data_IF_894047269936
#
_entry.id   IF_894047269936
#
_cell.length_a   1.000
_cell.length_b   1.000
_cell.length_c   1.000
_cell.angle_alpha   90.00
_cell.angle_beta   90.00
_cell.angle_gamma   90.00
#
_symmetry.space_group_name_H-M   'P 1'
#
loop_
_entity.id
_entity.type
_entity.pdbx_description
1 polymer ?
#
# COMPACT_ATOMS: atom_id res chain seq x y z
N UNK A 1 -6.50 14.97 -9.96
CA UNK A 1 -7.88 14.90 -9.85
C UNK A 1 -8.63 15.99 -8.62
N UNK A 2 -9.12 16.67 -8.60
CA UNK A 2 -9.17 17.63 -7.75
C UNK A 2 -10.26 17.26 -6.73
N UNK A 3 -10.04 16.37 -5.87
CA UNK A 3 -11.02 15.13 -4.89
C UNK A 3 -11.68 16.87 -3.67
N UNK A 4 -11.28 18.42 -3.83
CA UNK A 4 -12.04 18.67 -3.04
C UNK A 4 -13.14 19.78 -3.19
N UNK A 5 -14.03 19.25 -4.46
CA UNK A 5 -15.16 19.84 -4.81
C UNK A 5 -16.30 18.60 -4.79
N UNK A 6 -15.70 17.50 -4.66
CA UNK A 6 -16.48 16.16 -4.90
C UNK A 6 -17.72 16.15 -3.33
N UNK A 7 -18.81 15.98 -3.89
CA UNK A 7 -19.78 15.46 -2.91
C UNK A 7 -19.43 14.38 -1.52
N UNK A 8 -19.53 14.56 -0.44
CA UNK A 8 -19.16 13.41 0.18
C UNK A 8 -19.22 11.55 0.09
N UNK A 9 -20.55 11.34 -0.52
CA UNK A 9 -20.75 9.82 -0.92
C UNK A 9 -19.32 9.70 -2.15
N UNK A 10 -19.37 10.44 -3.00
CA UNK A 10 -18.13 10.12 -3.46
C UNK A 10 -16.94 10.04 -3.66
N UNK A 11 -16.89 10.67 -2.77
CA UNK A 11 -15.59 10.66 -1.64
C UNK A 11 -15.69 8.54 -1.05
N UNK A 12 -16.12 8.81 0.20
CA UNK A 12 -16.53 7.26 0.18
C UNK A 12 -16.80 6.04 -0.48
N UNK A 13 -17.17 6.06 -2.07
CA UNK A 13 -16.96 5.32 -3.12
C UNK A 13 -15.68 5.22 -3.72
N UNK A 14 -15.10 6.02 -3.87
CA UNK A 14 -13.71 6.51 -4.30
C UNK A 14 -13.15 5.50 -3.51
N UNK A 15 -12.94 5.97 -1.95
CA UNK A 15 -12.47 5.48 -1.13
C UNK A 15 -12.62 3.58 -0.76
N UNK A 16 -13.27 3.24 -1.22
CA UNK A 16 -13.67 1.85 -1.04
C UNK A 16 -13.43 1.20 -2.67
N UNK A 17 -13.40 1.61 -3.55
CA UNK A 17 -12.77 0.97 -4.70
C UNK A 17 -11.31 1.24 -4.98
N UNK A 18 -10.40 2.41 -4.57
CA UNK A 18 -9.64 2.13 -4.28
C UNK A 18 -8.75 1.13 -3.30
N UNK A 19 -9.19 1.51 -2.18
CA UNK A 19 -9.10 0.00 -0.82
C UNK A 19 -8.96 -1.42 -1.93
N UNK A 20 -10.28 -1.75 -2.76
CA UNK A 20 -10.49 -3.42 -3.41
C UNK A 20 -9.32 -2.98 -4.33
N UNK A 21 -8.94 -1.74 -5.16
CA UNK A 21 -7.70 -2.49 -6.26
C UNK A 21 -6.52 -2.43 -5.29
N UNK A 22 -6.57 -2.07 -4.03
CA UNK A 22 -5.57 -2.17 -3.83
C UNK A 22 -5.25 -3.65 -2.98
N UNK A 23 -6.00 -4.66 -2.98
CA UNK A 23 -5.74 -6.22 -2.66
C UNK A 23 -5.17 -6.53 -3.92
N UNK A 24 -4.95 -6.39 -5.26
CA UNK A 24 -4.67 -6.84 -6.16
C UNK A 24 -3.13 -6.85 -6.34
N UNK A 25 -2.44 -6.61 -5.15
CA UNK A 25 -1.04 -6.79 -4.70
C UNK A 25 0.12 -4.96 -5.37
N UNK A 26 -0.78 -4.25 -4.96
CA UNK A 26 -0.35 -2.90 -5.27
C UNK A 26 -0.87 -2.07 -3.65
N UNK A 27 0.77 -2.58 -3.22
CA UNK A 27 0.78 -1.31 -1.73
C UNK A 27 0.81 0.12 -2.19
N UNK A 28 1.42 0.30 -3.12
CA UNK A 28 1.87 2.07 -3.67
C UNK A 28 0.27 2.39 -3.64
N UNK A 29 -0.83 1.66 -3.85
CA UNK A 29 -1.94 2.35 -4.17
C UNK A 29 -3.30 2.81 -3.23
N UNK A 30 -2.79 1.64 -2.12
CA UNK A 30 -2.99 1.70 -0.71
C UNK A 30 -2.14 2.91 0.21
N UNK A 31 -1.08 3.30 -0.39
CA UNK A 31 -0.19 4.43 0.36
C UNK A 31 -0.91 5.24 -0.35
N UNK A 32 -1.19 5.92 -1.58
CA UNK A 32 -1.33 6.78 -2.61
C UNK A 32 -2.52 7.43 -1.47
N UNK A 33 -3.85 6.04 -1.61
CA UNK A 33 -5.21 6.61 -1.10
C UNK A 33 -5.20 6.74 0.29
N UNK A 34 -4.43 6.50 1.15
CA UNK A 34 -3.81 6.93 2.84
C UNK A 34 -3.76 8.27 2.39
N UNK A 35 -2.41 8.72 1.91
CA UNK A 35 -2.21 10.01 1.96
C UNK A 35 -3.07 10.79 1.82
N UNK A 36 -4.06 11.02 0.75
CA UNK A 36 -5.03 11.58 -0.13
C UNK A 36 -6.12 11.72 0.48
N UNK A 37 -6.47 10.69 1.41
CA UNK A 37 -7.85 10.68 2.36
C UNK A 37 -7.71 11.07 3.72
N UNK A 38 -6.26 10.65 4.41
CA UNK A 38 -5.98 11.26 5.18
C UNK A 38 -6.37 12.80 5.96
N UNK A 39 -5.95 13.85 4.92
CA UNK A 39 -6.74 15.04 5.18
C UNK A 39 -8.65 14.96 5.34
N UNK A 40 -9.30 14.57 4.57
CA UNK A 40 -10.44 14.66 4.47
C UNK A 40 -10.57 14.02 5.95
N UNK A 41 -10.44 13.19 5.96
CA UNK A 41 -10.99 12.46 7.55
C UNK A 41 -10.43 12.92 9.24
N UNK A 42 -9.47 14.27 8.67
CA UNK A 42 -9.07 14.77 10.06
C UNK A 42 -9.35 16.04 9.69
N UNK A 43 -9.76 16.58 8.93
CA UNK A 43 -10.06 18.04 8.62
C UNK A 43 -11.30 18.59 7.73
N UNK A 44 -12.23 17.19 7.45
CA UNK A 44 -13.79 17.47 7.10
C UNK A 44 -14.27 17.72 8.31
N UNK A 45 -15.99 18.36 7.36
CA UNK A 45 -17.12 18.70 8.45
C UNK A 45 -17.42 17.54 8.96
N UNK A 46 -18.12 17.38 10.14
CA UNK A 46 -18.70 16.18 10.75
C UNK A 46 -19.92 15.61 10.26
N UNK A 47 -19.78 14.87 9.05
CA UNK A 47 -20.78 14.01 8.57
C UNK A 47 -20.77 12.54 8.87
N UNK A 48 -22.01 11.53 8.87
CA UNK A 48 -22.28 10.59 9.13
C UNK A 48 -21.53 9.34 8.38
N UNK A 49 -20.70 9.93 7.12
CA UNK A 49 -19.87 9.56 6.26
C UNK A 49 -18.64 9.63 6.43
N UNK A 50 -18.05 10.33 7.55
CA UNK A 50 -16.91 10.39 7.78
C UNK A 50 -16.53 9.56 8.77
N UNK A 51 -16.99 8.55 9.89
CA UNK A 51 -17.22 7.18 10.31
C UNK A 51 -16.69 5.99 9.23
N UNK A 52 -17.67 6.03 8.46
CA UNK A 52 -17.30 4.78 7.28
C UNK A 52 -15.77 5.37 6.56
N UNK A 53 -15.30 6.52 6.57
CA UNK A 53 -14.28 6.63 5.44
C UNK A 53 -13.01 6.42 6.55
N UNK A 54 -12.85 7.03 8.07
CA UNK A 54 -12.37 6.31 8.41
C UNK A 54 -11.79 5.15 8.80
N UNK A 55 -12.86 4.18 8.81
CA UNK A 55 -12.96 2.69 9.02
C UNK A 55 -12.40 2.24 7.84
N UNK A 56 -12.96 2.86 6.82
CA UNK A 56 -12.37 2.33 5.36
C UNK A 56 -10.31 2.50 5.37
N UNK A 57 -10.26 4.01 5.31
CA UNK A 57 -8.96 4.38 5.89
C UNK A 57 -8.08 3.24 6.78
N UNK A 58 -8.27 3.24 8.18
CA UNK A 58 -7.72 2.17 9.00
C UNK A 58 -8.03 0.92 8.54
N UNK A 59 -8.65 0.42 7.23
CA UNK A 59 -8.27 -1.17 6.97
C UNK A 59 -7.33 -1.09 6.01
N UNK A 60 -7.22 0.05 4.82
CA UNK A 60 -5.86 0.51 4.07
C UNK A 60 -4.85 0.51 5.00
N UNK A 61 -4.61 0.98 5.98
CA UNK A 61 -3.43 0.93 6.87
C UNK A 61 -2.89 -0.27 7.05
N UNK A 62 -3.68 -0.80 8.02
CA UNK A 62 -3.19 -2.16 8.14
C UNK A 62 -2.51 -3.15 6.87
N UNK A 63 -3.77 -2.62 5.71
CA UNK A 63 -3.23 -4.19 4.71
C UNK A 63 -1.87 -3.19 4.06
N UNK A 64 -1.32 -1.91 4.24
CA UNK A 64 -0.16 -1.45 3.89
C UNK A 64 1.07 -1.81 4.74
N UNK A 65 0.31 -1.70 6.45
CA UNK A 65 1.51 -2.05 6.83
C UNK A 65 1.83 -4.13 6.65
N UNK A 66 0.41 -4.89 6.05
CA UNK A 66 1.00 -6.16 6.04
C UNK A 66 1.43 -6.34 4.69
N UNK A 67 1.63 -5.82 3.58
CA UNK A 67 2.37 -5.51 2.66
C UNK A 67 3.62 -5.48 2.88
N UNK A 68 3.72 -4.23 3.36
CA UNK A 68 5.30 -3.75 3.99
C UNK A 68 5.96 -5.12 4.28
N UNK A 69 5.51 -5.54 5.68
CA UNK A 69 6.46 -6.57 6.48
C UNK A 69 6.44 -7.58 5.38
N UNK A 70 5.32 -8.03 4.84
CA UNK A 70 5.42 -9.13 3.51
C UNK A 70 6.89 -9.10 2.87
N UNK A 71 6.97 -7.61 1.88
CA UNK A 71 7.92 -7.16 1.03
C UNK A 71 9.13 -7.19 1.93
N UNK A 72 9.08 -6.77 3.24
CA UNK A 72 10.54 -6.81 3.73
C UNK A 72 10.76 -8.27 4.41
N UNK A 73 10.19 -8.64 4.47
CA UNK A 73 10.49 -10.61 5.16
C UNK A 73 10.76 -11.49 3.57
N UNK A 74 10.00 -11.09 2.58
CA UNK A 74 10.41 -11.65 0.95
C UNK A 74 12.03 -11.22 0.88
N UNK A 75 12.12 -9.88 0.81
CA UNK A 75 13.73 -9.58 0.56
C UNK A 75 14.76 -9.46 1.16
N UNK A 76 14.43 -9.86 3.14
CA UNK A 76 15.59 -10.53 3.57
C UNK A 76 15.91 -12.34 3.37
N UNK A 77 14.42 -13.02 3.35
CA UNK A 77 14.54 -13.89 2.95
C UNK A 77 15.97 -14.26 1.52
N UNK A 78 15.28 -13.53 0.74
CA UNK A 78 15.93 -13.92 -0.69
C UNK A 78 17.52 -13.27 -0.49
N UNK A 79 17.72 -11.99 0.33
CA UNK A 79 18.83 -11.45 0.84
C UNK A 79 19.63 -12.26 1.26
N UNK A 80 19.64 -13.40 2.52
CA UNK A 80 19.86 -14.14 3.25
C UNK A 80 20.60 -15.71 2.19
N UNK A 81 19.27 -16.02 1.54
CA UNK A 81 19.70 -17.33 0.20
C UNK A 81 20.75 -16.82 -0.31
N UNK A 82 20.69 -15.55 -1.16
CA UNK A 82 22.01 -14.55 -2.06
C UNK A 82 23.16 -14.85 -1.37
N UNK A 83 23.18 -14.45 -0.12
CA UNK A 83 24.47 -15.12 0.37
C UNK A 83 24.55 -16.07 0.84
N UNK A 84 24.15 -17.40 0.54
CA UNK A 84 24.58 -18.46 0.65
C UNK A 84 24.44 -19.12 -0.72
N UNK A 85 24.81 -18.46 -1.60
CA UNK A 85 25.15 -18.86 -2.95
C UNK A 85 24.25 -20.18 -3.61
N UNK A 86 22.98 -20.19 -2.84
CA UNK A 86 22.14 -20.70 -3.66
C UNK A 86 21.45 -20.41 -4.90
N UNK A 87 21.74 -21.75 -5.82
CA UNK A 87 21.93 -21.58 -7.23
C UNK A 87 20.47 -20.84 -8.46
N UNK A 88 19.12 -21.16 -6.89
CA UNK A 88 17.99 -20.77 -7.80
C UNK A 88 18.01 -18.92 -7.39
N UNK A 89 18.51 -18.36 -6.65
CA UNK A 89 18.80 -16.85 -6.41
C UNK A 89 19.16 -16.32 -7.61
N UNK A 90 20.57 -16.96 -8.26
CA UNK A 90 20.97 -16.39 -9.70
C UNK A 90 20.04 -16.23 -11.18
N UNK A 91 19.26 -17.47 -11.32
CA UNK A 91 18.00 -17.06 -11.95
C UNK A 91 17.04 -16.65 -11.33
N UNK A 92 16.89 -16.32 -10.44
CA UNK A 92 15.42 -15.56 -10.04
C UNK A 92 16.53 -13.91 -9.69
N UNK A 93 17.39 -13.42 -9.81
CA UNK A 93 18.08 -11.84 -9.30
C UNK A 93 18.14 -11.30 -11.12
N UNK A 94 16.93 -10.37 -11.29
CA UNK A 94 17.06 -9.55 -12.45
C UNK A 94 18.03 -8.25 -12.37
N UNK A 95 19.31 -8.37 -11.19
CA UNK A 95 20.27 -7.55 -11.00
C UNK A 95 21.43 -8.40 -10.24
N UNK A 96 22.35 -8.58 -11.20
CA UNK A 96 23.24 -9.13 -10.89
C UNK A 96 24.57 -8.32 -10.20
N UNK A 97 25.00 -8.45 -9.20
CA UNK A 97 26.31 -7.60 -8.60
C UNK A 97 27.56 -8.08 -9.31
N UNK A 98 27.55 -6.89 -10.56
CA UNK A 98 28.96 -7.10 -11.21
C UNK A 98 30.26 -6.76 -10.11
N UNK A 99 30.76 -7.47 -9.62
CA UNK A 99 31.82 -7.33 -8.75
C UNK A 99 32.16 -7.70 -7.49
N UNK A 100 31.59 -8.95 -7.07
CA UNK A 100 31.83 -9.65 -5.92
C UNK A 100 31.98 -11.11 -6.55
N UNK A 101 33.47 -11.13 -6.67
CA UNK A 101 33.88 -12.53 -6.51
C UNK A 101 34.22 -13.49 -5.70
#
# INVERSE_FOLDING_TARGET
MDFSKQPDEKKAHYCKKYTMIGVFLLPFVWLTSLVIFTPFALKGEPSVHRTTVRRCLAATAIGVLLWAVALICWESIFQHYRTLHAVWTENWSFLLPVGKF
#
